data_IF_578646275200
#
_entry.id   IF_578646275200
#
_cell.length_a   1.000
_cell.length_b   1.000
_cell.length_c   1.000
_cell.angle_alpha   90.00
_cell.angle_beta   90.00
_cell.angle_gamma   90.00
#
_symmetry.space_group_name_H-M   'P 1'
#
loop_
_entity.id
_entity.type
_entity.pdbx_description
1 polymer ?
#
# COMPACT_ATOMS: atom_id res chain seq x y z
N UNK A 1 -5.37 59.10 25.84
CA UNK A 1 -5.90 57.99 24.93
C UNK A 1 -4.74 56.97 24.99
N UNK A 2 -4.95 55.97 25.59
CA UNK A 2 -3.51 54.93 25.23
C UNK A 2 -3.46 54.28 24.30
N UNK A 3 -2.53 53.87 23.81
CA UNK A 3 -2.04 52.91 22.59
C UNK A 3 -1.86 51.23 23.67
N UNK A 4 -2.42 51.03 24.85
CA UNK A 4 -1.93 50.02 25.34
C UNK A 4 -3.43 48.77 25.19
N UNK A 5 -4.04 49.14 24.56
CA UNK A 5 -5.21 47.94 24.19
C UNK A 5 -5.20 46.82 23.14
N UNK A 6 -3.99 46.73 22.40
CA UNK A 6 -3.99 46.01 21.74
C UNK A 6 -2.99 44.46 22.42
N UNK A 7 -3.90 43.99 23.46
CA UNK A 7 -2.91 43.24 23.94
C UNK A 7 -3.85 42.07 22.31
N UNK A 8 -2.43 41.25 21.90
CA UNK A 8 -2.51 40.24 21.05
C UNK A 8 -3.22 39.17 21.74
N UNK A 9 -4.18 38.69 21.97
CA UNK A 9 -4.88 37.62 22.24
C UNK A 9 -3.45 36.47 22.37
N UNK A 10 -3.20 35.72 23.58
CA UNK A 10 -2.33 34.93 23.16
C UNK A 10 -3.13 33.49 22.66
N UNK A 11 -2.26 32.98 21.83
CA UNK A 11 -3.17 31.73 20.94
C UNK A 11 -2.92 30.64 22.36
N UNK A 12 -4.34 30.78 23.07
CA UNK A 12 -4.42 29.75 24.21
C UNK A 12 -4.36 28.52 23.93
N UNK A 13 -3.83 27.50 22.86
CA UNK A 13 -3.74 26.35 22.21
C UNK A 13 -2.69 25.57 22.44
N UNK A 14 -2.05 26.11 23.57
CA UNK A 14 -0.50 25.56 23.63
C UNK A 14 -0.72 24.00 23.92
N UNK A 15 -0.70 23.15 22.84
CA UNK A 15 -0.57 21.79 22.69
C UNK A 15 0.87 20.94 22.64
N UNK A 16 0.91 20.03 23.25
CA UNK A 16 2.32 19.34 23.30
C UNK A 16 2.66 18.91 22.13
N UNK A 17 1.49 18.10 20.94
CA UNK A 17 2.11 17.35 19.75
C UNK A 17 0.64 17.91 18.81
N UNK A 18 0.85 18.21 17.65
CA UNK A 18 0.09 18.20 16.80
C UNK A 18 0.10 17.22 15.41
N UNK A 19 -0.70 16.66 15.24
CA UNK A 19 -0.36 15.31 14.51
C UNK A 19 -1.71 15.98 12.89
N UNK A 20 -0.86 16.53 11.47
CA UNK A 20 -1.59 16.46 10.75
C UNK A 20 -2.31 15.15 9.90
N UNK A 21 -3.69 15.06 10.05
CA UNK A 21 -4.48 13.84 9.54
C UNK A 21 -4.78 12.87 10.39
N UNK A 22 -6.23 12.63 10.16
CA UNK A 22 -6.90 11.37 10.97
C UNK A 22 -6.99 9.84 10.09
N UNK A 23 -6.16 10.21 9.35
CA UNK A 23 -5.97 8.58 8.69
C UNK A 23 -5.44 7.74 10.09
N UNK A 24 -5.12 6.60 9.09
CA UNK A 24 -4.78 4.98 10.24
C UNK A 24 -4.00 5.47 10.89
N UNK A 25 -2.77 5.88 9.94
CA UNK A 25 -1.37 6.60 10.14
C UNK A 25 -1.37 7.45 11.50
N UNK A 26 -2.33 8.37 11.38
CA UNK A 26 -2.03 9.50 12.18
C UNK A 26 -2.63 9.41 13.67
N UNK A 27 -3.94 8.71 13.62
CA UNK A 27 -5.10 7.71 14.86
C UNK A 27 -3.81 6.91 15.46
N UNK A 28 -3.19 6.13 14.63
CA UNK A 28 -2.20 5.02 15.65
C UNK A 28 -1.28 6.06 16.29
N UNK A 29 -0.56 6.86 15.41
CA UNK A 29 0.84 7.72 16.12
C UNK A 29 -0.06 8.29 17.14
N UNK A 30 -1.13 8.87 17.85
CA UNK A 30 -1.74 9.79 18.58
C UNK A 30 -2.15 8.35 19.74
N UNK A 31 -2.41 7.46 19.30
CA UNK A 31 -2.64 6.33 19.94
C UNK A 31 -1.56 5.52 21.04
N UNK A 32 -0.53 5.80 19.79
CA UNK A 32 1.00 5.36 20.74
C UNK A 32 1.69 6.15 21.84
N UNK A 33 1.78 7.67 21.41
CA UNK A 33 2.18 8.77 22.00
C UNK A 33 1.33 8.71 23.38
N UNK A 34 -0.10 8.98 23.43
CA UNK A 34 -0.83 8.77 24.58
C UNK A 34 -0.79 7.41 25.46
N UNK A 35 -0.56 6.55 24.89
CA UNK A 35 -0.24 4.92 25.40
C UNK A 35 0.86 4.95 26.37
N UNK A 36 2.24 6.06 25.74
CA UNK A 36 3.26 5.79 26.43
C UNK A 36 3.43 7.32 27.45
N UNK A 37 2.92 8.20 26.93
CA UNK A 37 2.58 9.57 27.75
C UNK A 37 1.02 9.95 27.71
N UNK A 38 -0.02 9.44 28.93
CA UNK A 38 -1.06 9.68 28.78
C UNK A 38 -1.21 11.60 29.02
N UNK A 39 -0.28 12.09 29.66
CA UNK A 39 -0.54 13.20 30.34
C UNK A 39 0.29 14.59 29.24
N UNK A 40 0.67 14.30 27.91
CA UNK A 40 0.65 14.71 26.56
C UNK A 40 -1.00 15.21 26.26
N UNK A 41 -0.64 16.68 25.95
CA UNK A 41 -2.03 17.08 25.21
C UNK A 41 -1.87 16.73 23.65
N UNK A 42 -2.52 15.82 22.99
CA UNK A 42 -2.86 15.70 21.48
C UNK A 42 -3.90 16.10 20.76
N UNK A 43 -3.42 17.05 19.95
CA UNK A 43 -4.34 17.50 18.48
C UNK A 43 -4.39 17.15 17.33
N UNK A 44 -5.14 16.23 16.66
CA UNK A 44 -4.98 15.82 15.71
C UNK A 44 -6.27 16.60 14.99
N UNK A 45 -5.42 16.99 13.59
CA UNK A 45 -6.17 18.29 12.57
C UNK A 45 -6.29 17.47 11.39
N UNK A 46 -7.71 17.44 10.76
CA UNK A 46 -7.87 16.54 9.71
C UNK A 46 -9.21 17.46 8.79
N UNK A 47 -8.11 17.42 7.18
CA UNK A 47 -9.09 18.17 6.69
C UNK A 47 -10.77 17.85 5.97
N UNK A 48 -10.80 16.61 6.63
CA UNK A 48 -12.36 16.30 6.47
C UNK A 48 -12.95 16.46 7.53
N UNK A 49 -14.26 15.64 7.52
CA UNK A 49 -15.40 16.18 8.35
C UNK A 49 -15.33 14.57 8.92
N UNK A 50 -14.33 13.62 8.66
CA UNK A 50 -14.31 12.31 9.02
C UNK A 50 -12.92 11.95 9.47
N UNK A 51 -13.13 11.48 10.17
CA UNK A 51 -11.75 10.38 10.44
C UNK A 51 -11.50 9.20 9.90
N UNK A 52 -10.30 8.35 9.05
CA UNK A 52 -9.89 7.43 8.67
C UNK A 52 -9.49 7.37 7.44
N UNK A 53 -9.20 8.77 6.54
CA UNK A 53 -9.11 9.23 5.39
C UNK A 53 -9.08 7.67 3.97
N UNK A 54 -8.15 7.06 3.88
CA UNK A 54 -8.66 5.86 2.75
C UNK A 54 -8.95 4.78 3.28
N UNK A 55 -9.24 4.90 4.02
CA UNK A 55 -10.22 3.68 5.25
C UNK A 55 -12.00 3.99 5.42
N UNK A 56 -11.89 5.09 4.62
CA UNK A 56 -13.85 5.62 5.11
C UNK A 56 -13.87 6.03 3.57
N UNK A 57 -13.80 5.76 2.52
CA UNK A 57 -14.01 6.06 1.14
C UNK A 57 -15.90 5.50 1.24
N UNK A 58 -16.57 6.35 1.09
CA UNK A 58 -18.00 5.88 1.29
C UNK A 58 -17.91 5.14 -0.43
N UNK A 59 -19.29 4.01 -0.12
CA UNK A 59 -19.60 3.52 -1.38
C UNK A 59 -18.81 1.97 -1.98
N UNK A 60 -17.62 1.93 -1.77
CA UNK A 60 -16.82 1.31 -2.57
C UNK A 60 -16.64 -0.03 -1.89
N UNK A 61 -16.75 -0.53 -0.57
CA UNK A 61 -16.83 -1.15 0.02
C UNK A 61 -17.03 -1.80 2.12
N UNK A 62 -17.86 -2.85 2.06
CA UNK A 62 -17.99 -2.50 3.74
C UNK A 62 -16.89 -3.36 4.48
N UNK A 63 -16.05 -3.57 3.66
CA UNK A 63 -14.67 -4.57 4.38
C UNK A 63 -13.59 -4.10 3.71
N UNK A 64 -12.23 -3.80 4.26
CA UNK A 64 -11.05 -3.84 4.05
C UNK A 64 -10.45 -4.99 4.07
N UNK A 65 -9.10 -5.45 3.06
CA UNK A 65 -8.83 -6.55 3.33
C UNK A 65 -6.96 -6.27 3.82
N UNK A 66 -6.68 -7.05 4.38
CA UNK A 66 -5.44 -7.14 5.41
C UNK A 66 -4.79 -8.60 5.06
N UNK A 67 -3.22 -8.67 5.27
CA UNK A 67 -3.07 -9.74 5.07
C UNK A 67 -2.05 -10.10 6.83
N UNK A 68 -1.66 -11.22 7.04
CA UNK A 68 -1.35 -12.02 8.47
C UNK A 68 0.26 -11.84 7.81
N UNK A 69 0.68 -11.35 7.39
CA UNK A 69 2.27 -10.92 6.75
C UNK A 69 2.31 -9.31 8.14
N UNK A 70 1.16 -8.23 7.36
CA UNK A 70 1.19 -6.93 7.93
C UNK A 70 0.98 -7.26 9.72
N UNK A 71 2.04 -7.33 10.46
CA UNK A 71 2.16 -7.78 11.83
C UNK A 71 1.75 -6.68 12.86
N UNK A 72 1.80 -5.07 12.30
CA UNK A 72 1.55 -4.05 13.12
C UNK A 72 0.23 -3.84 13.45
N UNK A 73 -0.62 -3.63 12.00
CA UNK A 73 -2.25 -3.58 11.51
C UNK A 73 -3.27 -4.95 12.73
N UNK A 74 -2.27 -6.30 12.28
CA UNK A 74 -3.34 -7.58 13.25
C UNK A 74 -2.92 -7.12 14.47
N UNK A 75 -2.04 -6.85 15.03
CA UNK A 75 -1.68 -6.50 16.68
C UNK A 75 -2.82 -5.42 17.23
N UNK A 76 -2.95 -4.02 16.31
CA UNK A 76 -3.67 -2.94 16.65
C UNK A 76 -5.44 -3.38 16.37
N UNK A 77 -5.94 -4.22 15.26
CA UNK A 77 -6.83 -4.32 15.22
C UNK A 77 -7.12 -5.45 16.61
N UNK A 78 -6.29 -6.67 16.92
CA UNK A 78 -6.69 -7.07 18.08
C UNK A 78 -6.45 -6.69 19.80
N UNK A 79 -5.51 -5.64 19.50
CA UNK A 79 -5.61 -4.48 20.76
C UNK A 79 -7.01 -3.80 20.86
N UNK A 80 -7.64 -3.23 19.93
CA UNK A 80 -9.06 -2.91 19.70
C UNK A 80 -9.92 -3.91 19.81
N UNK A 81 -9.94 -5.02 19.92
CA UNK A 81 -11.17 -5.51 19.60
C UNK A 81 -11.72 -5.57 18.48
N UNK A 82 -11.07 -5.45 17.25
CA UNK A 82 -12.23 -5.38 16.22
C UNK A 82 -12.22 -6.61 15.22
N UNK A 83 -13.67 -7.04 15.39
CA UNK A 83 -13.51 -7.89 14.36
C UNK A 83 -13.26 -8.47 13.13
N UNK A 84 -12.79 -9.40 12.87
CA UNK A 84 -11.92 -10.25 11.28
C UNK A 84 -12.65 -10.73 11.10
N UNK A 85 -12.82 -11.44 10.14
CA UNK A 85 -13.36 -12.52 8.90
C UNK A 85 -12.30 -13.39 8.18
N UNK A 86 -11.73 -14.22 8.49
CA UNK A 86 -11.40 -15.23 7.63
C UNK A 86 -12.09 -15.27 6.14
N UNK A 87 -11.50 -15.31 5.45
CA UNK A 87 -12.15 -15.75 3.66
C UNK A 87 -12.50 -17.23 4.00
N UNK A 88 -13.12 -17.89 4.29
CA UNK A 88 -13.11 -19.12 4.40
C UNK A 88 -13.65 -19.43 2.85
N UNK A 89 -12.32 -20.45 2.54
CA UNK A 89 -12.49 -20.99 1.41
C UNK A 89 -13.80 -22.12 0.68
N UNK A 90 -14.65 -21.77 1.36
CA UNK A 90 -15.99 -22.91 1.01
C UNK A 90 -16.70 -23.18 -0.77
N UNK A 91 -16.38 -21.71 -0.90
CA UNK A 91 -17.09 -21.74 -2.66
C UNK A 91 -15.80 -20.65 -3.18
N UNK A 92 -14.42 -21.64 -3.29
CA UNK A 92 -13.40 -20.45 -4.26
C UNK A 92 -13.88 -20.81 -5.56
N UNK A 93 -14.34 -19.80 -5.98
CA UNK A 93 -14.56 -20.00 -7.39
C UNK A 93 -13.12 -19.38 -7.94
N UNK A 94 -12.60 -20.51 -9.20
CA UNK A 94 -11.49 -20.84 -9.73
C UNK A 94 -10.99 -19.17 -10.17
N UNK A 95 -10.12 -18.34 -9.82
CA UNK A 95 -9.39 -17.26 -10.16
C UNK A 95 -9.05 -18.03 -11.76
N UNK A 96 -9.17 -17.27 -12.36
CA UNK A 96 -9.09 -16.77 -13.86
C UNK A 96 -8.40 -15.36 -14.79
N UNK A 97 -7.52 -16.03 -15.49
CA UNK A 97 -6.93 -14.78 -15.95
C UNK A 97 -7.52 -14.36 -17.86
N UNK A 98 -7.93 -13.10 -17.38
CA UNK A 98 -8.28 -13.29 -18.80
C UNK A 98 -7.78 -11.77 -19.54
N UNK A 99 -7.60 -12.27 -21.09
CA UNK A 99 -7.27 -10.89 -21.94
C UNK A 99 -8.41 -10.61 -22.37
N UNK A 100 -8.12 -9.45 -23.71
CA UNK A 100 -9.31 -9.30 -24.48
C UNK A 100 -9.31 -10.32 -25.34
N UNK A 101 -9.09 -11.72 -25.41
CA UNK A 101 -9.09 -13.12 -26.27
C UNK A 101 -9.96 -14.07 -25.14
N UNK A 102 -10.55 -13.07 -24.16
CA UNK A 102 -11.33 -14.39 -23.29
C UNK A 102 -10.37 -15.04 -22.04
N UNK A 103 -10.81 -16.29 -21.11
CA UNK A 103 -9.65 -16.70 -20.29
C UNK A 103 -9.04 -17.90 -20.68
N UNK A 104 -7.58 -17.50 -19.90
CA UNK A 104 -6.12 -17.83 -20.24
C UNK A 104 -6.63 -19.35 -19.18
N UNK A 105 -6.43 -20.06 -19.71
CA UNK A 105 -6.50 -21.60 -19.13
C UNK A 105 -5.13 -22.08 -19.11
N UNK A 106 -4.18 -21.83 -20.29
CA UNK A 106 -2.87 -22.66 -20.39
C UNK A 106 -2.11 -21.47 -20.98
N UNK A 107 -1.16 -20.88 -20.72
CA UNK A 107 0.16 -19.86 -21.48
C UNK A 107 1.08 -20.73 -21.99
N UNK A 108 1.22 -20.52 -23.58
CA UNK A 108 2.27 -20.84 -24.41
C UNK A 108 4.01 -21.04 -23.47
N UNK A 109 4.62 -21.91 -23.26
CA UNK A 109 5.67 -22.46 -22.61
C UNK A 109 6.59 -21.27 -22.69
N UNK A 110 6.88 -20.54 -23.97
CA UNK A 110 7.65 -19.43 -24.27
C UNK A 110 7.09 -18.19 -23.71
N UNK A 111 5.89 -18.26 -23.44
CA UNK A 111 5.61 -16.78 -23.08
C UNK A 111 5.63 -17.04 -21.74
N UNK A 112 5.69 -18.66 -21.19
CA UNK A 112 5.07 -18.78 -19.29
C UNK A 112 6.82 -18.62 -19.26
N UNK A 113 7.87 -18.80 -19.96
CA UNK A 113 9.31 -18.61 -19.36
C UNK A 113 9.56 -16.86 -19.43
N UNK A 114 9.18 -16.69 -20.21
CA UNK A 114 9.60 -14.92 -20.31
C UNK A 114 8.93 -14.50 -18.99
N UNK A 115 7.61 -14.84 -18.28
CA UNK A 115 7.05 -14.07 -17.47
C UNK A 115 7.47 -14.67 -16.34
N UNK A 116 7.72 -15.79 -16.48
CA UNK A 116 8.52 -16.21 -14.57
C UNK A 116 10.18 -15.76 -15.30
N UNK A 117 10.93 -15.49 -15.61
CA UNK A 117 11.61 -15.22 -15.92
C UNK A 117 11.79 -13.19 -15.54
N UNK A 118 11.01 -12.18 -15.39
CA UNK A 118 10.68 -11.44 -14.89
C UNK A 118 9.99 -11.80 -13.57
N UNK A 119 9.19 -12.30 -12.89
CA UNK A 119 8.76 -12.60 -11.95
C UNK A 119 10.18 -12.61 -11.16
N UNK A 120 10.89 -13.59 -11.38
CA UNK A 120 12.32 -13.71 -10.51
C UNK A 120 13.27 -12.69 -10.59
N UNK A 121 13.77 -12.11 -11.97
CA UNK A 121 14.14 -10.94 -11.74
C UNK A 121 13.47 -9.83 -10.98
N UNK A 122 12.92 -9.61 -11.07
CA UNK A 122 11.89 -8.33 -10.22
C UNK A 122 11.94 -8.96 -8.38
N UNK A 123 11.72 -10.12 -8.72
CA UNK A 123 11.59 -10.64 -7.26
C UNK A 123 13.13 -10.69 -6.07
N UNK A 124 13.97 -10.88 -6.91
CA UNK A 124 15.68 -11.34 -6.46
C UNK A 124 15.99 -9.45 -6.38
N UNK A 125 15.46 -8.50 -7.50
CA UNK A 125 15.57 -7.37 -7.48
C UNK A 125 15.25 -6.49 -6.11
N UNK A 126 14.37 -6.86 -6.19
CA UNK A 126 13.36 -6.07 -4.86
C UNK A 126 13.46 -6.32 -3.40
N UNK A 127 14.02 -7.65 -3.11
CA UNK A 127 15.10 -8.53 -2.46
C UNK A 127 15.98 -7.96 -2.23
N UNK A 128 16.98 -7.27 -2.77
CA UNK A 128 18.40 -6.96 -2.86
C UNK A 128 18.37 -5.82 -1.41
N UNK A 129 19.68 -5.82 -0.68
CA UNK A 129 19.54 -4.52 -0.12
C UNK A 129 20.01 -3.29 -0.42
N UNK A 130 20.07 -3.01 -1.44
CA UNK A 130 20.41 -2.00 -2.39
C UNK A 130 19.19 -0.81 -2.68
N UNK A 131 17.77 -1.77 -2.61
CA UNK A 131 16.37 -1.23 -3.18
C UNK A 131 15.81 -0.68 -1.21
N UNK A 132 16.22 -1.73 -0.36
CA UNK A 132 15.80 -1.55 0.87
C UNK A 132 15.45 0.43 1.12
N UNK A 133 16.28 1.35 0.71
CA UNK A 133 16.09 2.44 0.52
C UNK A 133 16.50 3.58 -0.36
N UNK A 134 16.50 4.63 -1.10
CA UNK A 134 16.74 5.37 -2.23
C UNK A 134 18.65 5.67 -1.73
N UNK A 135 19.57 5.25 -2.82
CA UNK A 135 20.91 5.21 -2.52
C UNK A 135 21.04 6.27 -3.86
N UNK A 136 22.35 6.72 -3.61
CA UNK A 136 23.21 7.85 -4.36
C UNK A 136 24.23 7.18 -5.55
N UNK A 137 23.99 5.81 -6.08
CA UNK A 137 24.71 5.20 -6.96
C UNK A 137 24.10 4.91 -8.31
N UNK A 138 25.22 4.66 -9.32
CA UNK A 138 24.91 4.76 -10.75
C UNK A 138 23.38 3.87 -10.75
N UNK A 139 23.33 2.81 -10.33
CA UNK A 139 22.77 2.12 -10.88
C UNK A 139 20.59 2.28 -10.36
N UNK A 140 20.89 2.62 -9.22
CA UNK A 140 19.69 3.43 -9.22
C UNK A 140 19.54 4.84 -9.64
N UNK A 141 20.16 5.48 -9.47
CA UNK A 141 20.17 6.58 -10.73
C UNK A 141 19.85 5.93 -11.62
N UNK A 142 19.99 5.45 -12.85
CA UNK A 142 19.65 4.80 -13.91
C UNK A 142 18.23 4.13 -14.02
N UNK A 143 18.00 3.37 -12.76
CA UNK A 143 16.49 3.01 -12.45
C UNK A 143 15.54 4.27 -12.02
N UNK A 144 15.62 5.32 -11.60
CA UNK A 144 14.85 6.51 -10.86
C UNK A 144 14.85 7.00 -12.12
N UNK A 145 15.26 7.00 -13.26
CA UNK A 145 15.01 7.71 -14.44
C UNK A 145 14.61 6.59 -15.75
N UNK A 146 14.48 5.64 -15.42
CA UNK A 146 13.94 4.60 -15.94
C UNK A 146 12.81 4.29 -15.93
N UNK A 147 11.73 4.65 -16.62
CA UNK A 147 10.23 4.12 -16.11
C UNK A 147 10.08 2.59 -16.29
N UNK A 148 8.91 2.15 -15.76
CA UNK A 148 8.54 0.85 -15.45
C UNK A 148 8.01 0.07 -16.97
N UNK A 149 7.54 1.30 -17.92
CA UNK A 149 7.76 0.73 -18.84
C UNK A 149 8.64 0.66 -20.02
N UNK A 150 9.69 1.09 -19.79
CA UNK A 150 10.89 0.88 -20.51
C UNK A 150 11.79 -0.68 -19.85
N UNK A 151 11.81 -0.73 -18.49
CA UNK A 151 12.15 -1.66 -17.79
C UNK A 151 11.52 -3.11 -18.26
N UNK A 152 10.15 -3.07 -18.37
CA UNK A 152 9.52 -3.86 -18.95
C UNK A 152 9.91 -4.50 -20.39
N UNK A 153 10.75 -3.56 -21.36
CA UNK A 153 11.03 -3.43 -22.52
C UNK A 153 12.12 -3.62 -23.00
N UNK A 154 13.39 -3.51 -21.95
CA UNK A 154 14.41 -3.72 -21.45
C UNK A 154 14.34 -5.66 -21.48
N UNK A 155 13.19 -6.21 -20.29
CA UNK A 155 13.27 -7.54 -19.67
C UNK A 155 12.64 -8.42 -20.62
N UNK A 156 11.64 -8.19 -21.54
CA UNK A 156 10.53 -9.06 -22.27
C UNK A 156 10.51 -8.71 -23.45
N UNK A 157 11.16 -9.64 -24.39
CA UNK A 157 10.85 -9.51 -25.95
C UNK A 157 9.48 -9.70 -26.53
N UNK A 158 8.69 -10.74 -25.81
CA UNK A 158 7.23 -10.63 -26.33
C UNK A 158 5.80 -9.86 -25.46
N UNK A 159 5.36 -8.64 -26.83
CA UNK A 159 4.21 -8.17 -26.38
C UNK A 159 3.29 -8.55 -25.21
N UNK A 160 2.99 -9.46 -25.79
CA UNK A 160 2.03 -10.35 -24.93
C UNK A 160 2.45 -10.86 -23.43
N UNK A 161 3.64 -11.27 -23.22
CA UNK A 161 4.21 -11.22 -21.94
C UNK A 161 4.54 -9.63 -21.16
N UNK A 162 4.98 -9.04 -22.31
CA UNK A 162 4.71 -7.52 -21.71
C UNK A 162 3.47 -7.30 -21.15
N UNK A 163 2.65 -7.53 -21.78
CA UNK A 163 0.90 -6.80 -21.23
C UNK A 163 1.08 -7.86 -19.96
N UNK A 164 1.25 -9.04 -19.78
CA UNK A 164 0.87 -9.76 -18.73
C UNK A 164 1.32 -8.96 -17.36
N UNK A 165 3.01 -8.95 -17.39
CA UNK A 165 3.63 -8.53 -16.21
C UNK A 165 3.30 -6.72 -16.18
N UNK A 166 3.04 -6.18 -16.80
CA UNK A 166 2.71 -4.82 -16.72
C UNK A 166 1.22 -4.89 -15.83
N UNK A 167 0.22 -5.91 -16.20
CA UNK A 167 -0.97 -6.09 -15.18
C UNK A 167 -0.67 -6.42 -13.98
N UNK A 168 0.46 -7.34 -13.94
CA UNK A 168 0.56 -7.28 -12.41
C UNK A 168 1.21 -6.12 -11.79
N UNK A 169 1.76 -6.10 -12.32
CA UNK A 169 2.33 -4.46 -11.54
C UNK A 169 1.87 -3.57 -11.20
N UNK A 170 0.74 -3.48 -12.71
CA UNK A 170 -0.16 -2.49 -12.21
C UNK A 170 -1.45 -2.62 -10.65
N UNK A 171 -1.28 -4.02 -10.75
CA UNK A 171 -2.17 -4.52 -9.81
C UNK A 171 -1.76 -4.54 -8.30
N UNK A 172 -0.29 -4.32 -8.14
CA UNK A 172 0.41 -3.84 -7.14
C UNK A 172 0.57 -2.55 -6.87
N UNK A 173 1.01 -1.73 -7.73
CA UNK A 173 1.11 -0.60 -7.63
C UNK A 173 0.17 0.60 -7.68
N UNK A 174 -1.50 0.11 -7.97
CA UNK A 174 -2.50 0.98 -8.13
C UNK A 174 -2.16 1.73 -9.78
N UNK A 175 -0.93 2.38 -10.47
CA UNK A 175 -0.43 3.04 -11.38
C UNK A 175 -0.90 2.88 -12.79
N UNK A 176 -2.13 3.44 -13.13
CA UNK A 176 -2.60 3.06 -14.60
C UNK A 176 -1.66 3.48 -15.53
N UNK A 177 -0.59 4.50 -15.15
CA UNK A 177 0.63 4.63 -16.57
C UNK A 177 1.83 4.48 -16.02
N UNK A 178 2.10 3.26 -16.54
CA UNK A 178 3.96 3.10 -16.02
C UNK A 178 4.89 3.47 -17.28
N UNK A 179 4.46 4.43 -17.88
CA UNK A 179 5.42 5.09 -18.61
C UNK A 179 5.58 6.54 -17.39
N UNK A 180 5.11 6.61 -16.61
CA UNK A 180 5.47 8.06 -15.50
C UNK A 180 5.76 7.22 -14.19
N UNK A 181 6.08 5.99 -14.10
CA UNK A 181 6.58 5.30 -12.56
C UNK A 181 7.79 5.28 -12.75
N UNK A 182 8.47 5.71 -11.93
CA UNK A 182 10.12 4.90 -11.75
C UNK A 182 10.34 3.52 -11.59
N UNK A 183 11.17 3.12 -12.44
CA UNK A 183 11.86 1.43 -12.06
C UNK A 183 12.37 1.68 -10.34
N UNK A 184 13.10 2.22 -9.96
CA UNK A 184 13.60 2.55 -8.66
C UNK A 184 12.82 2.81 -7.56
N UNK A 185 11.66 3.52 -8.21
CA UNK A 185 10.39 3.22 -7.01
C UNK A 185 9.36 2.39 -6.93
N UNK A 186 9.40 1.59 -8.05
CA UNK A 186 8.67 -0.04 -7.80
C UNK A 186 9.66 -0.65 -7.33
N UNK A 187 11.08 -1.25 -7.37
CA UNK A 187 11.69 -1.77 -6.45
C UNK A 187 11.69 -1.73 -5.05
N UNK A 188 11.90 -0.77 -4.72
CA UNK A 188 12.10 0.11 -3.31
C UNK A 188 10.43 -0.43 -2.69
N UNK A 189 8.98 0.42 -3.13
CA UNK A 189 7.83 0.06 -3.09
C UNK A 189 7.60 -1.62 -2.54
N UNK A 190 8.37 -1.98 -3.66
CA UNK A 190 8.03 -3.76 -3.43
C UNK A 190 8.74 -4.33 -2.05
N UNK A 191 10.34 -3.65 -2.38
CA UNK A 191 11.32 -4.03 -1.06
C UNK A 191 10.42 -4.28 0.23
N UNK A 192 9.58 -2.77 0.64
CA UNK A 192 9.09 -2.87 1.71
C UNK A 192 7.48 -3.52 1.79
N UNK A 193 7.42 -3.96 0.25
CA UNK A 193 5.90 -4.94 0.75
C UNK A 193 6.34 -6.28 0.87
N UNK A 194 7.13 -6.84 1.28
CA UNK A 194 8.19 -8.34 1.52
C UNK A 194 8.56 -8.84 -0.08
N UNK A 195 8.59 -7.97 -1.03
CA UNK A 195 8.82 -8.34 -2.77
C UNK A 195 7.82 -8.45 -3.23
N UNK A 196 7.86 -8.79 -4.58
CA UNK A 196 6.68 -8.78 -5.76
C UNK A 196 6.21 -10.04 -5.20
N UNK A 197 6.26 -11.15 -5.03
CA UNK A 197 5.39 -12.72 -4.34
C UNK A 197 3.98 -11.84 -3.81
N UNK A 198 4.63 -11.07 -2.60
CA UNK A 198 4.00 -11.58 -1.27
C UNK A 198 3.15 -10.67 -1.53
N UNK A 199 3.39 -9.25 -2.17
CA UNK A 199 2.51 -8.18 -2.83
C UNK A 199 1.57 -8.79 -3.69
N UNK A 200 1.54 -9.56 -4.69
CA UNK A 200 0.41 -10.36 -5.26
C UNK A 200 -0.21 -11.44 -4.58
N UNK A 201 0.57 -12.24 -3.33
CA UNK A 201 -0.54 -12.92 -2.46
C UNK A 201 -1.41 -11.81 -1.65
N UNK A 202 -0.88 -10.89 -1.48
CA UNK A 202 -1.71 -9.93 -0.57
C UNK A 202 -3.36 -9.19 -1.70
N UNK A 203 -2.65 -8.71 -2.87
CA UNK A 203 -3.15 -8.28 -3.76
C UNK A 203 -4.41 -9.00 -4.74
N UNK A 204 -4.44 -10.64 -5.01
CA UNK A 204 -4.94 -11.74 -5.54
C UNK A 204 -5.85 -12.50 -4.22
N UNK A 205 -5.43 -11.79 -3.08
CA UNK A 205 -5.89 -12.48 -1.91
C UNK A 205 -5.50 -14.39 -2.14
N UNK A 206 -4.82 -14.65 -0.72
CA UNK A 206 -4.68 -15.81 -0.63
C UNK A 206 -5.27 -16.39 0.93
N UNK A 207 -4.79 -17.48 1.46
CA UNK A 207 -4.83 -18.04 3.12
C UNK A 207 -4.26 -16.90 4.33
N UNK A 208 -3.60 -16.32 3.75
CA UNK A 208 -3.17 -14.74 4.49
C UNK A 208 -4.10 -13.53 4.63
N UNK A 209 -4.84 -13.68 3.51
CA UNK A 209 -6.13 -12.20 3.38
C UNK A 209 -7.19 -12.61 4.45
N UNK A 210 -7.25 -11.64 5.20
CA UNK A 210 -8.62 -11.12 5.88
C UNK A 210 -9.47 -10.44 5.63
N UNK A 211 -10.29 -10.11 5.87
CA UNK A 211 -11.32 -8.97 5.68
C UNK A 211 -11.61 -8.44 7.45
N UNK A 212 -11.22 -6.72 7.75
CA UNK A 212 -11.81 -6.03 8.66
C UNK A 212 -13.15 -5.70 8.31
N UNK A 213 -14.03 -6.10 9.27
CA UNK A 213 -15.39 -5.44 9.09
C UNK A 213 -15.51 -3.65 10.01
N UNK A 214 -16.07 -2.90 9.42
CA UNK A 214 -15.87 -1.57 9.77
C UNK A 214 -17.43 -1.54 10.57
N UNK A 215 -17.13 -1.63 12.32
CA UNK A 215 -18.71 -1.48 12.80
C UNK A 215 -19.08 0.09 13.05
N UNK A 216 -19.44 0.52 12.32
CA UNK A 216 -20.08 2.26 12.53
C UNK A 216 -20.62 2.08 13.46
N UNK A 217 -19.95 2.61 14.24
CA UNK A 217 -20.73 3.25 15.70
C UNK A 217 -21.28 4.13 15.53
N UNK A 218 -22.40 4.36 15.35
CA UNK A 218 -23.71 5.77 15.15
C UNK A 218 -23.67 6.00 16.79
N UNK A 219 -22.86 6.83 16.85
CA UNK A 219 -22.34 7.63 18.54
C UNK A 219 -23.38 8.64 17.65
#
# INVERSE_FOLDING_TARGET
MSLANYFEKEDVNDVDVIIVGAGLTGLATAYNILRRKPTLDVLIVEGTDKAGGRVLSHGCSKYYYVSHLQNHVTRLLQTLNIKTCSRENANARRRLFFTKRGPVNKLPTYIAAEVRYFLQTIQENCLNSRFKTYTNDEITSELATTSVDQLLKKLLFLSYARSICSSLIYSTCGMRDLSKVSALWTLVMLNGAGGLIDRLKATTGDETRYFVQVVIIYS
#
